data_IF_604572766045
#
_entry.id   IF_604572766045
#
_cell.length_a   1.000
_cell.length_b   1.000
_cell.length_c   1.000
_cell.angle_alpha   90.00
_cell.angle_beta   90.00
_cell.angle_gamma   90.00
#
_symmetry.space_group_name_H-M   'P 1'
#
loop_
_entity.id
_entity.type
_entity.pdbx_description
1 polymer ?
#
# COMPACT_ATOMS: atom_id res chain seq x y z
N UNK A 1 17.89 -12.97 -15.92
CA UNK A 1 17.69 -12.86 -14.42
C UNK A 1 16.48 -11.65 -14.04
N UNK A 2 15.78 -11.65 -14.11
CA UNK A 2 14.62 -11.05 -13.68
C UNK A 2 14.77 -10.23 -12.29
N UNK A 3 15.08 -9.13 -11.63
CA UNK A 3 14.82 -8.63 -10.54
C UNK A 3 13.73 -8.83 -10.01
N UNK A 4 13.98 -9.67 -8.57
CA UNK A 4 12.13 -9.75 -7.43
C UNK A 4 11.77 -8.78 -6.76
N UNK A 5 10.70 -8.48 -7.31
CA UNK A 5 10.43 -7.43 -6.47
C UNK A 5 9.80 -7.67 -4.87
N UNK A 6 10.25 -6.63 -3.93
CA UNK A 6 10.22 -6.77 -2.40
C UNK A 6 8.59 -5.72 -2.84
N UNK A 7 7.68 -7.02 -2.32
CA UNK A 7 6.53 -6.41 -1.84
C UNK A 7 6.15 -6.73 -0.44
N UNK A 8 5.29 -4.97 0.46
CA UNK A 8 5.27 -5.00 1.51
C UNK A 8 3.37 -4.51 1.67
N UNK A 9 2.64 -4.91 2.53
CA UNK A 9 1.53 -4.59 2.68
C UNK A 9 1.68 -4.53 4.62
N UNK A 10 1.39 -2.97 4.29
CA UNK A 10 1.17 -2.68 5.73
C UNK A 10 -0.36 -2.47 6.52
N UNK A 11 -0.75 -2.35 7.54
CA UNK A 11 -1.88 -2.82 7.61
C UNK A 11 -2.15 -2.57 9.24
N UNK A 12 -3.70 -1.66 9.55
CA UNK A 12 -4.42 -1.57 10.90
C UNK A 12 -4.95 -2.13 10.74
N UNK A 13 -5.23 -3.32 11.94
CA UNK A 13 -6.35 -4.49 11.97
C UNK A 13 -7.66 -3.84 11.91
N UNK A 14 -7.99 -2.60 12.53
CA UNK A 14 -9.46 -1.82 12.83
C UNK A 14 -9.43 -1.32 11.59
N UNK A 15 -8.77 -0.69 10.66
CA UNK A 15 -9.24 -0.11 9.60
C UNK A 15 -9.75 -1.23 8.52
N UNK A 16 -11.15 -0.70 8.35
CA UNK A 16 -12.07 -1.97 7.67
C UNK A 16 -11.87 -1.60 6.21
N UNK A 17 -10.46 -0.84 5.50
CA UNK A 17 -10.67 -1.05 4.30
C UNK A 17 -9.27 -1.91 3.60
N UNK A 18 -8.52 -2.40 4.41
CA UNK A 18 -7.42 -3.14 3.95
C UNK A 18 -7.78 -4.27 3.57
N UNK A 19 -8.61 -5.29 3.66
CA UNK A 19 -9.25 -6.46 2.75
C UNK A 19 -9.64 -6.22 1.10
N UNK A 20 -10.36 -4.58 1.08
CA UNK A 20 -10.09 -4.55 -0.40
C UNK A 20 -9.03 -4.06 -1.40
N UNK A 21 -7.88 -3.50 -0.55
CA UNK A 21 -7.02 -2.96 -0.55
C UNK A 21 -5.78 -4.44 -1.04
N UNK A 22 -5.65 -5.46 -0.09
CA UNK A 22 -5.42 -6.50 -0.10
C UNK A 22 -6.09 -7.12 -1.59
N UNK A 23 -7.39 -7.35 -1.52
CA UNK A 23 -7.80 -8.07 -3.14
C UNK A 23 -7.48 -7.26 -4.21
N UNK A 24 -6.81 -5.70 -4.30
CA UNK A 24 -6.53 -4.83 -5.37
C UNK A 24 -5.55 -5.58 -6.12
N UNK A 25 -4.28 -5.37 -4.64
CA UNK A 25 -3.00 -6.13 -4.89
C UNK A 25 -2.75 -7.32 -5.54
N UNK A 26 -3.38 -8.58 -5.38
CA UNK A 26 -3.64 -9.54 -5.58
C UNK A 26 -4.20 -9.79 -6.79
N UNK A 27 -5.12 -9.03 -7.63
CA UNK A 27 -5.69 -8.71 -9.09
C UNK A 27 -4.41 -8.17 -9.83
N UNK A 28 -3.99 -6.91 -9.67
CA UNK A 28 -3.07 -6.71 -10.00
C UNK A 28 -1.99 -7.22 -10.55
N UNK A 29 -1.53 -8.07 -9.13
CA UNK A 29 -0.04 -8.99 -9.89
C UNK A 29 -0.13 -10.02 -10.70
N UNK A 30 -1.90 -10.06 -10.43
CA UNK A 30 -2.16 -11.74 -11.20
C UNK A 30 -2.62 -11.36 -12.63
N UNK A 31 -2.68 -10.04 -13.44
CA UNK A 31 -2.79 -9.27 -14.56
C UNK A 31 -1.72 -9.10 -15.41
N UNK A 32 -0.43 -8.49 -14.27
CA UNK A 32 0.64 -8.64 -14.35
C UNK A 32 1.55 -9.54 -14.65
N UNK A 33 0.84 -10.84 -14.60
CA UNK A 33 2.13 -12.32 -14.27
C UNK A 33 3.20 -11.88 -13.33
N UNK A 34 2.79 -11.38 -12.38
CA UNK A 34 4.21 -11.19 -11.39
C UNK A 34 3.74 -12.12 -9.99
N UNK A 35 5.02 -13.37 -10.04
CA UNK A 35 4.83 -13.63 -8.98
C UNK A 35 5.44 -13.79 -7.97
N UNK A 36 5.03 -13.06 -6.89
CA UNK A 36 6.12 -12.23 -6.06
C UNK A 36 5.60 -12.49 -4.58
N UNK A 37 6.45 -12.75 -3.31
CA UNK A 37 5.81 -13.05 -2.19
C UNK A 37 5.48 -11.41 -1.60
N UNK A 38 4.17 -11.45 -1.18
CA UNK A 38 3.72 -9.88 -0.31
C UNK A 38 3.72 -10.70 1.35
N UNK A 39 4.88 -9.11 2.10
CA UNK A 39 4.79 -9.52 3.38
C UNK A 39 3.85 -8.79 4.07
N UNK A 40 3.20 -9.25 4.81
CA UNK A 40 2.04 -8.72 5.40
C UNK A 40 2.26 -8.06 6.80
N UNK A 41 2.53 -6.72 7.09
CA UNK A 41 3.21 -6.01 8.23
C UNK A 41 1.88 -5.28 9.28
N UNK A 42 1.64 -5.98 9.95
CA UNK A 42 0.42 -5.31 10.84
C UNK A 42 1.03 -4.57 11.45
N UNK A 43 0.40 -3.34 11.82
CA UNK A 43 0.97 -2.73 12.51
C UNK A 43 -0.08 -2.20 13.73
N UNK A 44 0.36 -2.32 14.97
CA UNK A 44 -0.24 -2.59 16.21
C UNK A 44 -0.70 -1.07 17.36
N UNK A 45 0.17 -0.37 16.92
CA UNK A 45 1.02 0.72 18.43
C UNK A 45 1.49 1.97 17.69
N UNK A 46 0.85 2.98 18.10
CA UNK A 46 1.70 3.98 17.36
C UNK A 46 3.32 4.28 17.25
N UNK A 47 3.79 3.51 18.04
CA UNK A 47 5.03 2.98 17.80
C UNK A 47 5.57 2.57 17.12
N UNK A 48 4.95 1.55 16.46
CA UNK A 48 5.24 0.55 15.64
C UNK A 48 4.80 1.32 13.88
N UNK A 49 3.76 2.31 14.46
CA UNK A 49 3.72 3.18 13.13
C UNK A 49 4.87 4.10 12.56
N UNK A 50 5.48 5.31 13.86
CA UNK A 50 6.67 5.74 14.07
C UNK A 50 7.83 5.32 13.32
N UNK A 51 8.34 3.74 13.74
CA UNK A 51 9.18 3.42 13.67
C UNK A 51 8.93 2.73 11.60
N UNK A 52 8.04 2.08 11.28
CA UNK A 52 7.89 1.73 10.10
C UNK A 52 7.56 3.25 9.01
N UNK A 53 7.42 4.38 9.68
CA UNK A 53 7.07 5.27 8.97
C UNK A 53 5.70 5.31 8.43
N UNK A 54 4.63 4.14 9.06
CA UNK A 54 3.28 4.40 8.38
C UNK A 54 2.32 5.50 8.16
N UNK A 55 1.93 5.63 6.96
CA UNK A 55 1.16 6.67 6.96
C UNK A 55 -0.50 6.74 6.77
N UNK A 56 -1.06 5.29 7.21
CA UNK A 56 -2.26 4.69 7.73
C UNK A 56 -1.88 3.63 6.94
N UNK A 57 -3.69 2.80 7.03
CA UNK A 57 -4.01 1.70 6.25
C UNK A 57 -5.05 2.27 5.45
N UNK A 58 -4.68 1.68 4.12
CA UNK A 58 -3.79 0.55 3.77
C UNK A 58 -2.14 0.73 3.14
N UNK A 59 -1.37 0.16 3.43
CA UNK A 59 0.16 0.99 2.89
C UNK A 59 0.82 0.04 2.05
N UNK A 60 0.78 -0.02 0.35
CA UNK A 60 2.02 -0.96 -0.07
C UNK A 60 2.90 0.06 -0.60
N UNK A 61 4.28 -0.89 -0.70
CA UNK A 61 5.51 -0.33 -0.88
C UNK A 61 5.99 -1.62 -1.66
N UNK A 62 6.38 -1.31 -2.95
CA UNK A 62 7.23 -2.27 -3.91
C UNK A 62 8.72 -1.82 -3.92
N UNK A 63 9.44 -2.41 -3.46
CA UNK A 63 11.15 -2.47 -3.23
C UNK A 63 11.53 -1.37 -2.60
N UNK A 64 10.46 -0.75 -1.14
CA UNK A 64 10.93 0.49 0.01
C UNK A 64 9.99 1.11 -0.54
N UNK A 65 9.32 1.63 -1.32
CA UNK A 65 8.75 2.14 -1.52
C UNK A 65 7.21 2.60 -1.66
N UNK A 66 6.80 3.85 -1.18
CA UNK A 66 5.19 3.69 -1.21
C UNK A 66 4.56 4.13 -2.68
N UNK A 67 3.61 3.16 -2.70
CA UNK A 67 3.08 3.14 -4.35
C UNK A 67 2.79 4.83 -4.30
N UNK A 68 2.36 5.83 -3.37
CA UNK A 68 2.08 6.83 -3.72
C UNK A 68 3.23 8.39 -2.66
N UNK A 69 4.35 8.12 -3.25
CA UNK A 69 5.25 8.81 -1.98
C UNK A 69 4.59 9.84 -1.56
N UNK A 70 3.82 10.94 -2.51
CA UNK A 70 3.45 11.78 -2.39
C UNK A 70 2.51 11.90 -1.34
N UNK A 71 1.04 11.28 -1.65
CA UNK A 71 0.39 11.65 -0.52
C UNK A 71 0.76 11.03 0.61
N UNK A 72 1.67 10.01 0.94
CA UNK A 72 1.81 9.35 2.03
C UNK A 72 3.31 10.34 2.95
N UNK A 73 3.57 11.23 2.22
CA UNK A 73 4.38 11.99 2.79
C UNK A 73 3.37 13.50 3.64
N UNK A 74 2.26 13.57 2.77
CA UNK A 74 1.39 14.13 3.43
C UNK A 74 0.26 13.78 4.34
N UNK A 75 0.52 12.27 4.82
CA UNK A 75 -0.23 12.23 6.17
C UNK A 75 0.54 12.09 7.09
N UNK A 76 1.67 12.43 7.36
CA UNK A 76 2.71 11.78 8.10
C UNK A 76 2.82 10.18 8.55
N UNK A 77 3.09 10.04 9.92
CA UNK A 77 2.63 9.13 10.44
C UNK A 77 1.61 8.72 12.18
N UNK A 78 0.93 7.62 11.37
CA UNK A 78 -0.45 7.48 12.77
C UNK A 78 -0.98 5.85 12.35
N UNK A 79 -1.37 5.55 13.76
CA UNK A 79 -1.95 4.49 13.25
C UNK A 79 -3.66 4.78 13.43
N UNK A 80 -3.84 4.96 11.83
CA UNK A 80 -5.22 5.35 11.17
C UNK A 80 -5.38 4.86 9.62
N UNK A 81 -6.55 5.07 9.27
CA UNK A 81 -7.07 4.88 8.38
C UNK A 81 -6.10 5.57 6.72
N UNK A 82 -5.98 5.52 5.64
CA UNK A 82 -5.37 6.39 4.86
C UNK A 82 -6.07 6.56 3.49
N UNK A 83 -6.08 7.71 3.21
CA UNK A 83 -6.82 8.52 2.55
C UNK A 83 -6.09 8.56 0.91
N UNK A 84 -6.61 7.87 -0.65
CA UNK A 84 -5.95 7.88 -1.25
C UNK A 84 -6.06 8.69 -1.71
N UNK A 85 -5.71 9.36 -3.18
CA UNK A 85 -6.01 10.82 -4.59
C UNK A 85 -6.64 10.10 -5.40
N UNK A 86 -7.21 9.56 -6.20
CA UNK A 86 -7.55 8.91 -7.59
C UNK A 86 -7.46 9.84 -8.85
N UNK A 87 -7.08 8.85 -9.95
CA UNK A 87 -6.52 10.46 -10.83
C UNK A 87 -7.44 11.36 -11.71
N UNK A 88 -8.92 10.56 -10.99
CA UNK A 88 -9.91 11.81 -11.33
C UNK A 88 -10.11 12.98 -10.72
N UNK A 89 -9.60 12.89 -9.40
CA UNK A 89 -9.56 14.06 -7.93
C UNK A 89 -10.18 13.25 -7.17
N UNK A 90 -10.84 12.36 -7.23
CA UNK A 90 -11.69 11.72 -5.84
C UNK A 90 -10.86 11.26 -4.80
N UNK A 91 -11.42 11.19 -3.74
CA UNK A 91 -10.43 10.62 -2.57
C UNK A 91 -11.35 9.34 -2.03
N UNK A 92 -10.13 8.37 -2.02
CA UNK A 92 -10.42 6.97 -1.85
C UNK A 92 -10.31 5.79 -0.36
N UNK A 93 -10.37 5.15 0.14
CA UNK A 93 -9.82 4.56 1.41
C UNK A 93 -8.64 3.74 0.77
N UNK A 94 -8.64 3.55 -0.49
CA UNK A 94 -7.99 2.19 -0.93
C UNK A 94 -7.55 2.96 -2.24
N UNK A 95 -6.40 2.77 -2.97
CA UNK A 95 -5.72 2.97 -3.82
C UNK A 95 -6.59 2.23 -5.05
N UNK A 96 -6.34 2.61 -6.25
CA UNK A 96 -7.22 2.64 -7.57
C UNK A 96 -6.02 1.15 -8.32
N UNK A 97 -6.29 0.30 -8.73
CA UNK A 97 -5.64 -1.00 -9.17
C UNK A 97 -4.79 -0.35 -10.09
N UNK A 98 -5.41 0.82 -10.72
CA UNK A 98 -4.39 1.43 -12.03
C UNK A 98 -3.23 2.30 -11.33
N UNK A 99 -3.26 2.33 -9.90
CA UNK A 99 -2.04 2.96 -8.99
C UNK A 99 -1.04 1.75 -8.59
N UNK A 100 -1.51 0.42 -8.22
CA UNK A 100 -1.04 -0.65 -7.84
C UNK A 100 -0.20 -0.88 -9.20
N UNK A 101 -0.51 -1.49 -10.43
CA UNK A 101 -0.41 -1.72 -11.72
C UNK A 101 0.60 -0.79 -11.77
N UNK A 102 0.86 0.64 -11.65
CA UNK A 102 1.94 1.72 -12.08
C UNK A 102 3.28 1.59 -11.60
N UNK A 103 2.93 1.11 -9.89
CA UNK A 103 4.07 0.65 -9.27
C UNK A 103 4.73 -0.15 -9.30
N UNK A 104 3.87 -1.81 -9.74
CA UNK A 104 4.82 -2.72 -10.11
C UNK A 104 5.21 -2.89 -10.80
N UNK A 105 5.02 -2.11 -12.11
CA UNK A 105 5.77 -2.09 -13.28
C UNK A 105 6.54 -0.80 -13.63
N UNK A 106 6.47 0.49 -12.90
CA UNK A 106 7.52 1.30 -13.31
C UNK A 106 8.56 1.06 -12.17
#
# INVERSE_FOLDING_TARGET
MGSKLKIEFLYWEDCPSHPQAWKLLQEAMDELGIEASVEQIEVVTDEDAERLAFPGSPTIRVNGTDIDPAGASQMGTALTCRIYRLQDGRFSPVPSKEMIRQALTG
#
